data_IF_293355849517
#
_entry.id   IF_293355849517
#
_cell.length_a   1.000
_cell.length_b   1.000
_cell.length_c   1.000
_cell.angle_alpha   90.00
_cell.angle_beta   90.00
_cell.angle_gamma   90.00
#
_symmetry.space_group_name_H-M   'P 1'
#
loop_
_entity.id
_entity.type
_entity.pdbx_description
1 polymer ?
#
# COMPACT_ATOMS: atom_id res chain seq x y z
N UNK A 1 -10.50 9.98 8.36
CA UNK A 1 -9.27 9.34 7.90
C UNK A 1 -8.90 10.66 6.96
N UNK A 2 -7.31 10.84 6.56
CA UNK A 2 -7.11 11.15 5.23
C UNK A 2 -6.56 10.56 4.21
N UNK A 3 -7.22 11.09 3.20
CA UNK A 3 -6.31 10.85 1.55
C UNK A 3 -4.78 11.75 0.73
N UNK A 4 -4.08 10.93 0.29
CA UNK A 4 -2.99 11.98 -0.38
C UNK A 4 -2.45 10.73 -1.56
N UNK A 5 -2.99 10.62 -2.54
CA UNK A 5 -2.72 10.42 -3.59
C UNK A 5 -2.96 10.70 -5.08
N UNK A 6 -3.04 9.90 -6.12
CA UNK A 6 -2.88 10.16 -7.46
C UNK A 6 -4.15 10.98 -7.92
N UNK A 7 -5.16 10.88 -7.28
CA UNK A 7 -6.49 11.98 -7.99
C UNK A 7 -6.88 13.03 -6.92
N UNK A 8 -6.27 12.64 -5.40
CA UNK A 8 -6.84 13.78 -4.64
C UNK A 8 -6.22 14.14 -3.29
N UNK A 9 -6.57 15.39 -2.80
CA UNK A 9 -5.82 15.31 -1.60
C UNK A 9 -7.29 15.78 -0.54
N UNK A 10 -7.75 14.87 0.01
CA UNK A 10 -8.83 14.83 1.04
C UNK A 10 -8.70 14.60 2.48
N UNK A 11 -9.09 15.49 3.08
CA UNK A 11 -8.62 15.36 4.82
C UNK A 11 -9.98 16.41 5.47
N UNK A 12 -10.74 16.36 6.50
CA UNK A 12 -11.34 17.52 7.23
C UNK A 12 -11.79 18.45 6.40
N UNK A 13 -13.06 18.26 5.56
CA UNK A 13 -13.01 19.58 4.30
C UNK A 13 -12.56 19.42 3.00
N UNK A 14 -11.19 19.83 3.10
CA UNK A 14 -10.20 19.72 2.62
C UNK A 14 -10.26 18.49 1.11
N UNK A 15 -10.43 19.10 -0.24
CA UNK A 15 -10.84 18.45 -1.14
C UNK A 15 -10.34 18.81 -2.49
N UNK A 16 -8.90 18.65 -3.03
CA UNK A 16 -8.04 19.44 -3.75
C UNK A 16 -7.75 18.10 -5.38
N UNK A 17 -7.98 18.59 -6.72
CA UNK A 17 -7.04 17.78 -7.39
C UNK A 17 -5.37 17.75 -6.72
N UNK A 18 -5.25 15.96 -6.99
CA UNK A 18 -3.84 16.32 -7.08
C UNK A 18 -2.77 16.32 -7.71
N UNK A 19 -1.64 17.53 -8.07
CA UNK A 19 -1.46 17.71 -9.08
C UNK A 19 0.14 16.56 -9.19
N UNK A 20 0.64 15.95 -8.31
CA UNK A 20 1.15 14.74 -8.45
C UNK A 20 0.77 13.38 -7.14
N UNK A 21 1.30 12.04 -7.56
CA UNK A 21 0.71 11.17 -6.68
C UNK A 21 1.73 11.47 -5.03
N UNK A 22 2.80 11.69 -4.78
CA UNK A 22 3.09 12.23 -3.50
C UNK A 22 3.47 13.73 -3.91
N UNK A 23 3.31 14.69 -2.90
CA UNK A 23 3.74 15.87 -2.69
C UNK A 23 4.82 15.93 -2.47
N UNK A 24 5.89 17.36 -2.73
CA UNK A 24 6.76 17.91 -2.31
C UNK A 24 6.95 17.51 -0.62
N UNK A 25 8.38 17.21 0.34
CA UNK A 25 8.05 16.85 0.79
C UNK A 25 7.70 17.55 2.14
N UNK A 26 7.49 19.70 2.10
CA UNK A 26 7.29 20.44 3.04
C UNK A 26 5.55 20.27 2.74
N UNK A 27 4.72 19.81 1.52
CA UNK A 27 3.19 20.08 1.54
C UNK A 27 2.71 18.76 1.94
N UNK A 28 3.90 17.23 1.97
CA UNK A 28 3.03 16.00 3.15
C UNK A 28 3.00 16.84 4.63
N UNK A 29 3.99 17.43 4.56
CA UNK A 29 4.17 17.63 6.47
C UNK A 29 3.23 18.73 6.33
N UNK A 30 3.44 19.37 5.36
CA UNK A 30 1.94 20.69 6.09
C UNK A 30 0.06 19.97 5.85
N UNK A 31 0.13 18.79 5.09
CA UNK A 31 -0.96 18.45 5.27
C UNK A 31 -1.10 17.29 6.31
N UNK A 32 -0.11 16.95 7.35
CA UNK A 32 -0.45 15.87 8.28
C UNK A 32 -0.31 16.49 9.59
N UNK A 33 0.30 18.05 9.46
CA UNK A 33 0.01 19.11 10.28
C UNK A 33 -1.52 19.50 10.51
N UNK A 34 -2.17 20.07 9.45
CA UNK A 34 -3.23 20.32 9.26
C UNK A 34 -4.33 19.04 9.62
N UNK A 35 -4.26 17.92 9.51
CA UNK A 35 -5.44 17.09 9.71
C UNK A 35 -4.59 16.83 11.54
N UNK A 36 -3.76 16.43 11.86
CA UNK A 36 -3.19 16.18 13.45
C UNK A 36 -4.12 17.72 14.05
N UNK A 37 -4.13 18.69 13.78
CA UNK A 37 -4.85 19.70 14.14
C UNK A 37 -6.44 19.87 13.78
N UNK A 38 -6.53 19.33 13.26
CA UNK A 38 -8.10 18.70 12.88
C UNK A 38 -8.85 17.54 13.46
N UNK A 39 -7.77 16.82 14.49
CA UNK A 39 -7.97 15.67 14.91
C UNK A 39 -8.45 14.23 13.96
N UNK A 40 -7.57 14.78 12.69
CA UNK A 40 -7.36 13.09 12.09
C UNK A 40 -6.56 12.33 12.17
N UNK A 41 -6.92 11.26 13.08
CA UNK A 41 -5.71 10.19 13.23
C UNK A 41 -5.00 9.41 12.24
N UNK A 42 -5.49 9.61 11.21
CA UNK A 42 -5.50 8.05 10.53
C UNK A 42 -5.11 9.36 8.63
N UNK A 43 -4.23 8.49 8.05
CA UNK A 43 -4.04 9.17 6.55
C UNK A 43 -3.45 7.91 5.75
N UNK A 44 -4.30 7.88 4.62
CA UNK A 44 -3.14 7.32 3.80
C UNK A 44 -2.97 8.04 2.51
N UNK A 45 -1.89 7.12 1.99
CA UNK A 45 -0.19 8.31 1.61
C UNK A 45 0.03 7.37 0.47
N UNK A 46 0.13 7.66 -0.29
CA UNK A 46 0.42 6.55 -1.90
C UNK A 46 2.08 7.45 -2.32
N UNK A 47 3.01 6.38 -2.26
CA UNK A 47 4.39 6.86 -2.04
C UNK A 47 4.80 6.55 -3.38
N UNK A 48 5.03 7.34 -4.45
CA UNK A 48 5.75 7.17 -5.51
C UNK A 48 6.89 6.69 -5.83
N UNK A 49 7.45 5.44 -6.77
CA UNK A 49 8.86 5.72 -6.66
C UNK A 49 10.11 7.17 -6.72
N UNK A 50 9.68 7.68 -7.45
CA UNK A 50 9.63 9.30 -7.95
C UNK A 50 10.29 9.43 -6.46
N UNK A 51 8.65 9.82 -5.63
CA UNK A 51 9.09 10.41 -4.35
C UNK A 51 10.07 9.75 -3.63
N UNK A 52 10.48 8.72 -3.85
CA UNK A 52 11.09 8.08 -2.54
C UNK A 52 12.91 8.31 -3.28
N UNK A 53 12.88 8.41 -4.50
CA UNK A 53 14.21 8.83 -4.74
C UNK A 53 14.15 10.04 -4.82
N UNK A 54 13.51 10.93 -4.80
CA UNK A 54 13.44 12.59 -4.21
C UNK A 54 13.23 12.86 -2.62
N UNK A 55 13.47 12.09 -1.90
CA UNK A 55 13.20 11.76 -0.39
C UNK A 55 11.87 13.11 -0.13
N UNK A 56 10.90 12.57 -0.92
CA UNK A 56 10.01 13.50 -0.51
C UNK A 56 9.06 13.03 0.89
N UNK A 57 8.94 11.58 1.30
CA UNK A 57 8.67 10.91 2.46
C UNK A 57 9.88 10.60 3.42
N UNK A 58 11.33 10.84 2.94
CA UNK A 58 12.26 10.01 4.12
C UNK A 58 12.80 10.79 5.43
N UNK A 59 12.65 9.60 6.24
CA UNK A 59 12.54 9.54 7.59
C UNK A 59 11.30 9.57 8.36
N UNK A 60 10.00 9.36 7.75
CA UNK A 60 8.27 9.56 8.10
C UNK A 60 8.33 8.48 9.06
N UNK A 61 7.57 8.49 9.34
CA UNK A 61 7.08 7.45 10.99
C UNK A 61 5.70 6.68 10.13
N UNK A 62 5.74 5.13 9.74
CA UNK A 62 4.89 5.11 9.25
C UNK A 62 4.16 3.65 9.73
N UNK A 63 2.93 3.77 10.58
CA UNK A 63 2.49 2.98 11.18
C UNK A 63 2.01 1.69 9.89
N UNK A 64 2.23 1.41 8.47
CA UNK A 64 1.78 0.39 7.98
C UNK A 64 2.66 0.86 7.07
N UNK A 65 3.50 0.35 6.10
CA UNK A 65 3.75 0.15 4.87
C UNK A 65 3.41 -1.07 4.01
N UNK A 66 3.32 -0.55 3.15
CA UNK A 66 2.24 -1.74 2.11
C UNK A 66 3.06 -1.93 0.83
N UNK A 67 3.63 -2.84 0.30
CA UNK A 67 3.51 -3.18 -0.96
C UNK A 67 2.43 -4.06 -1.84
N UNK A 68 2.58 -3.62 -3.18
CA UNK A 68 1.67 -3.93 -3.94
C UNK A 68 2.11 -5.11 -4.47
N UNK A 69 3.03 -4.70 -5.74
CA UNK A 69 3.35 -5.36 -6.62
C UNK A 69 4.73 -4.29 -7.56
N UNK A 70 5.80 -4.69 -8.31
CA UNK A 70 6.24 -4.39 -9.08
C UNK A 70 6.16 -4.80 -10.92
N UNK A 71 5.80 -3.88 -11.49
CA UNK A 71 5.60 -4.39 -13.10
C UNK A 71 6.63 -3.80 -13.57
N UNK A 72 6.55 -3.69 -15.03
CA UNK A 72 7.86 -3.14 -15.91
C UNK A 72 7.16 -1.11 -15.88
N UNK A 73 7.44 -0.99 -15.53
CA UNK A 73 6.87 0.80 -15.58
C UNK A 73 7.99 1.94 -14.78
N UNK A 74 7.55 3.15 -15.28
CA UNK A 74 8.72 4.42 -15.33
C UNK A 74 10.15 3.95 -15.35
N UNK A 75 10.54 3.27 -16.66
CA UNK A 75 11.92 3.26 -16.92
C UNK A 75 12.94 4.29 -17.36
N UNK A 76 12.03 4.97 -17.96
CA UNK A 76 12.39 6.07 -18.68
C UNK A 76 13.01 6.90 -17.52
N UNK A 77 12.59 6.99 -15.98
CA UNK A 77 13.20 7.99 -15.53
C UNK A 77 13.71 6.84 -14.42
N UNK A 78 13.98 5.60 -13.90
CA UNK A 78 14.59 4.67 -13.46
C UNK A 78 16.04 4.65 -13.86
N UNK A 79 15.77 4.13 -15.02
CA UNK A 79 16.88 3.69 -16.59
C UNK A 79 16.48 2.11 -16.71
N UNK A 80 16.33 1.58 -15.43
CA UNK A 80 16.31 0.06 -15.07
C UNK A 80 15.28 -0.58 -14.41
N UNK A 81 14.91 -1.93 -14.02
CA UNK A 81 14.37 -2.46 -13.64
C UNK A 81 14.96 -2.46 -11.82
N UNK A 82 15.99 -2.93 -11.85
CA UNK A 82 16.50 -3.13 -10.56
C UNK A 82 16.77 -1.52 -9.80
N UNK A 83 16.92 -0.42 -10.50
CA UNK A 83 16.73 0.99 -9.82
C UNK A 83 15.44 1.17 -9.28
N UNK A 84 14.62 0.53 -10.37
CA UNK A 84 13.05 0.49 -9.67
C UNK A 84 12.80 0.17 -8.99
N UNK A 85 13.30 -1.23 -8.79
CA UNK A 85 13.02 -2.05 -7.56
C UNK A 85 13.37 -1.34 -6.24
N UNK A 86 14.78 -0.88 -6.09
CA UNK A 86 15.74 -0.38 -5.05
C UNK A 86 14.79 1.26 -4.78
N UNK A 87 14.55 1.77 -5.12
CA UNK A 87 13.79 3.07 -5.52
C UNK A 87 12.61 2.61 -4.54
N UNK A 88 11.86 1.50 -4.72
CA UNK A 88 10.36 1.20 -3.80
C UNK A 88 10.66 0.26 -2.50
N UNK A 89 12.11 -0.10 -2.56
CA UNK A 89 12.42 -0.79 -1.26
C UNK A 89 12.58 -0.15 -0.31
N UNK A 90 13.07 1.32 -0.70
CA UNK A 90 13.11 2.86 -0.18
C UNK A 90 12.45 2.95 1.00
N UNK A 91 10.94 2.45 0.58
CA UNK A 91 9.51 3.04 1.70
C UNK A 91 10.30 2.22 3.45
N UNK A 92 11.04 0.79 2.72
CA UNK A 92 11.04 0.10 4.06
C UNK A 92 12.51 0.56 4.73
N UNK A 93 13.22 0.79 3.93
CA UNK A 93 14.42 1.30 4.04
C UNK A 93 15.34 2.31 4.69
N UNK A 94 14.87 3.74 4.07
CA UNK A 94 14.82 5.07 4.57
C UNK A 94 13.64 5.67 5.28
N UNK A 95 12.89 4.61 5.91
CA UNK A 95 11.63 5.10 6.75
C UNK A 95 11.73 4.69 7.63
N UNK A 96 10.68 4.71 9.02
CA UNK A 96 10.41 4.36 10.22
C UNK A 96 9.01 3.65 9.82
N UNK A 97 8.95 2.09 9.87
CA UNK A 97 7.56 1.61 9.22
C UNK A 97 7.45 0.43 10.56
N UNK A 98 6.47 0.81 11.34
CA UNK A 98 6.09 -0.10 12.20
C UNK A 98 5.68 -1.59 12.24
N UNK A 99 5.02 -1.43 10.97
CA UNK A 99 4.36 -2.71 10.68
C UNK A 99 4.79 -3.31 9.07
N UNK A 100 4.83 -4.64 8.34
CA UNK A 100 4.95 -4.27 6.98
C UNK A 100 3.35 -5.42 6.72
N UNK A 101 3.32 -5.01 5.24
CA UNK A 101 2.39 -5.78 4.55
C UNK A 101 2.51 -5.71 3.00
N UNK A 102 3.07 -7.31 2.67
CA UNK A 102 3.68 -7.47 0.95
C UNK A 102 3.17 -8.26 0.90
N UNK A 103 2.90 -8.22 -0.77
CA UNK A 103 2.08 -9.56 -1.44
C UNK A 103 3.48 -10.73 -2.15
N UNK A 104 3.57 -11.42 -1.38
CA UNK A 104 4.57 -12.50 -1.21
C UNK A 104 4.42 -13.43 -2.86
N UNK A 105 3.27 -12.93 -3.22
CA UNK A 105 3.30 -13.26 -4.95
C UNK A 105 4.40 -12.96 -5.56
N UNK A 106 4.37 -11.52 -5.73
CA UNK A 106 5.66 -10.33 -6.27
C UNK A 106 6.61 -11.27 -5.72
N UNK A 107 7.97 -10.76 -6.93
CA UNK A 107 9.11 -10.90 -7.10
C UNK A 107 9.67 -10.07 -5.60
N UNK A 108 9.65 -8.98 -5.70
CA UNK A 108 10.13 -7.89 -5.17
C UNK A 108 9.34 -7.99 -3.82
N UNK A 109 8.17 -8.12 -3.44
CA UNK A 109 7.40 -7.99 -2.08
C UNK A 109 8.34 -9.50 -1.40
N UNK A 110 8.78 -10.51 -2.08
CA UNK A 110 9.25 -11.55 -1.63
C UNK A 110 10.68 -11.05 -1.03
N UNK A 111 11.02 -10.30 -1.85
CA UNK A 111 12.75 -10.02 -1.58
C UNK A 111 12.44 -8.89 -0.32
N UNK A 112 11.33 -7.83 -0.30
CA UNK A 112 11.44 -6.97 0.82
C UNK A 112 11.02 -7.76 2.27
N UNK A 113 10.05 -8.93 1.95
CA UNK A 113 9.85 -9.69 3.06
C UNK A 113 10.76 -10.66 4.02
N UNK A 114 12.12 -10.79 3.00
CA UNK A 114 13.61 -11.13 3.61
C UNK A 114 14.32 -10.14 4.29
N UNK A 115 14.50 -8.88 3.39
CA UNK A 115 14.87 -7.77 4.06
C UNK A 115 14.27 -7.42 5.49
N UNK A 116 13.05 -6.99 5.13
CA UNK A 116 12.56 -6.19 6.45
C UNK A 116 11.33 -6.96 7.30
N UNK A 117 11.94 -8.00 8.18
CA UNK A 117 11.26 -8.71 8.67
C UNK A 117 10.25 -8.74 9.46
N UNK A 118 9.96 -7.11 10.45
CA UNK A 118 9.79 -7.00 11.76
C UNK A 118 8.50 -6.99 11.25
N UNK A 119 7.26 -7.48 12.42
CA UNK A 119 6.10 -7.23 12.48
C UNK A 119 5.21 -7.13 10.81
N UNK A 120 5.49 -8.67 10.24
CA UNK A 120 5.21 -8.42 8.64
C UNK A 120 4.08 -9.13 8.80
N UNK A 121 3.10 -8.82 7.73
CA UNK A 121 1.71 -9.64 7.52
C UNK A 121 2.05 -9.83 5.67
N UNK A 122 2.10 -10.93 5.35
CA UNK A 122 2.10 -11.40 4.11
C UNK A 122 0.96 -11.92 3.57
N UNK A 123 0.80 -11.48 2.03
CA UNK A 123 -0.34 -11.62 1.00
C UNK A 123 -0.34 -12.47 -0.06
N UNK A 124 -1.01 -13.02 -0.55
CA UNK A 124 -1.02 -13.93 -1.67
C UNK A 124 -2.39 -14.92 -1.83
N UNK A 125 -2.27 -15.03 -3.30
CA UNK A 125 -3.61 -15.60 -3.97
C UNK A 125 -3.10 -17.13 -4.29
N UNK A 126 -1.42 -17.10 -4.98
CA UNK A 126 -1.06 -18.12 -5.11
C UNK A 126 -0.03 -19.07 -4.42
N UNK A 127 1.02 -18.29 -3.05
CA UNK A 127 1.38 -19.26 -2.15
C UNK A 127 0.62 -18.71 -0.79
N UNK A 128 1.15 -19.64 -0.17
CA UNK A 128 0.85 -19.78 1.37
C UNK A 128 1.31 -18.35 2.05
N UNK A 129 -0.12 -17.74 2.49
CA UNK A 129 0.53 -16.22 3.04
C UNK A 129 -0.48 -16.22 3.97
N UNK A 130 0.01 -15.16 5.28
CA UNK A 130 -0.85 -14.90 6.20
C UNK A 130 -2.08 -14.39 6.24
N UNK A 131 -2.39 -13.20 4.92
CA UNK A 131 -3.71 -13.27 4.36
C UNK A 131 -4.27 -13.50 2.87
N UNK A 132 -4.98 -14.26 2.65
CA UNK A 132 -5.37 -14.74 1.42
C UNK A 132 -6.44 -14.65 0.44
N UNK A 133 -6.76 -14.78 -0.97
CA UNK A 133 -8.29 -15.19 -1.02
C UNK A 133 -8.00 -16.79 -1.92
N UNK A 134 -9.05 -17.34 -1.45
CA UNK A 134 -9.25 -18.62 -2.29
C UNK A 134 -10.17 -18.73 -2.81
N UNK A 135 -10.95 -19.62 -3.70
CA UNK A 135 -11.90 -19.80 -4.48
C UNK A 135 -12.31 -18.33 -5.29
N UNK A 136 -11.42 -17.69 -5.72
CA UNK A 136 -12.07 -16.58 -6.82
C UNK A 136 -12.80 -16.97 -7.98
N UNK A 137 -13.66 -15.98 -8.61
CA UNK A 137 -14.69 -16.17 -9.50
C UNK A 137 -14.49 -14.97 -9.75
N UNK A 138 -14.48 -14.75 -11.30
CA UNK A 138 -15.09 -13.46 -11.96
C UNK A 138 -16.28 -13.70 -12.92
N UNK A 139 -17.23 -12.26 -12.79
CA UNK A 139 -18.49 -12.27 -13.52
C UNK A 139 -18.22 -10.51 -13.71
N UNK A 140 -18.98 -10.52 -15.08
CA UNK A 140 -19.06 -9.14 -15.46
C UNK A 140 -19.84 -7.92 -14.46
N UNK A 141 -20.48 -8.67 -13.12
CA UNK A 141 -21.08 -7.74 -12.06
C UNK A 141 -20.47 -7.20 -11.63
N UNK A 142 -18.81 -8.04 -11.10
CA UNK A 142 -17.81 -8.23 -10.11
C UNK A 142 -17.08 -9.52 -9.74
N UNK A 143 -16.58 -9.86 -8.60
CA UNK A 143 -15.60 -10.79 -8.10
C UNK A 143 -16.51 -11.13 -6.81
N UNK A 144 -16.11 -12.86 -6.50
CA UNK A 144 -16.06 -13.37 -5.46
C UNK A 144 -15.11 -14.16 -5.05
N UNK A 145 -14.81 -13.95 -3.72
CA UNK A 145 -13.73 -14.73 -3.15
C UNK A 145 -13.58 -15.07 -1.78
N UNK A 146 -13.01 -15.98 -0.82
CA UNK A 146 -13.24 -16.05 0.35
C UNK A 146 -11.75 -15.75 1.23
N UNK A 147 -11.78 -14.81 1.72
CA UNK A 147 -10.62 -13.55 2.39
C UNK A 147 -10.48 -15.20 3.47
N UNK A 148 -9.22 -15.20 3.55
CA UNK A 148 -8.85 -16.07 4.69
C UNK A 148 -7.63 -15.06 5.39
N UNK A 149 -8.07 -14.87 6.72
CA UNK A 149 -6.96 -13.97 7.64
C UNK A 149 -6.62 -14.81 9.20
N UNK A 150 -5.69 -14.52 9.36
CA UNK A 150 -5.28 -14.63 10.86
C UNK A 150 -6.38 -15.22 12.19
N UNK A 151 -7.34 -13.88 11.87
CA UNK A 151 -8.30 -14.04 12.44
C UNK A 151 -9.59 -14.51 12.03
N UNK A 152 -9.70 -15.59 10.90
CA UNK A 152 -11.06 -16.12 10.19
C UNK A 152 -10.99 -15.93 8.92
N UNK A 153 -11.93 -16.56 8.31
CA UNK A 153 -12.67 -16.70 7.14
C UNK A 153 -14.18 -16.05 6.89
N UNK A 154 -14.09 -15.10 5.62
CA UNK A 154 -14.99 -14.69 5.01
C UNK A 154 -15.15 -14.79 3.90
N UNK A 155 -16.53 -14.69 2.91
CA UNK A 155 -17.02 -14.47 1.80
C UNK A 155 -16.89 -13.02 1.45
N UNK A 156 -16.26 -12.77 0.56
CA UNK A 156 -16.40 -11.05 -0.20
C UNK A 156 -16.66 -11.31 -1.07
N UNK A 157 -17.94 -10.34 -1.40
CA UNK A 157 -18.54 -9.75 -3.06
C UNK A 157 -17.91 -8.25 -3.24
N UNK A 158 -17.41 -8.39 -4.51
CA UNK A 158 -17.17 -6.84 -4.34
C UNK A 158 -17.67 -6.39 -6.51
N UNK A 159 -17.74 -5.58 -6.41
CA UNK A 159 -17.83 -5.17 -8.04
C UNK A 159 -16.73 -4.60 -8.82
N UNK A 160 -15.52 -4.50 -8.20
CA UNK A 160 -14.40 -4.75 -8.65
C UNK A 160 -13.85 -5.73 -9.64
N UNK A 161 -13.51 -5.75 -10.42
CA UNK A 161 -12.89 -6.72 -11.89
C UNK A 161 -11.84 -6.78 -11.52
N UNK A 162 -11.49 -8.28 -11.76
CA UNK A 162 -9.95 -8.95 -12.24
C UNK A 162 -9.67 -8.87 -11.01
N UNK A 163 -8.09 -9.82 -11.09
CA UNK A 163 -7.73 -10.44 -9.80
C UNK A 163 -6.26 -9.23 -9.27
N UNK A 164 -6.66 -8.62 -10.14
CA UNK A 164 -5.22 -7.36 -9.38
C UNK A 164 -6.21 -6.22 -8.56
N UNK A 165 -7.65 -6.55 -8.66
CA UNK A 165 -8.66 -5.66 -7.53
C UNK A 165 -8.34 -6.46 -6.33
N UNK A 166 -8.69 -7.87 -6.58
CA UNK A 166 -8.43 -8.79 -5.44
C UNK A 166 -7.18 -8.76 -4.58
N UNK A 167 -6.08 -8.55 -5.29
CA UNK A 167 -4.50 -8.16 -4.62
C UNK A 167 -4.97 -7.03 -3.39
N UNK A 168 -5.34 -5.97 -4.49
CA UNK A 168 -5.35 -4.45 -3.57
C UNK A 168 -6.23 -4.68 -3.07
N UNK A 169 -7.85 -5.14 -2.35
CA UNK A 169 -8.08 -5.80 -1.40
C UNK A 169 -8.02 -6.55 -0.09
N UNK A 170 -7.52 -7.20 -0.63
CA UNK A 170 -6.54 -8.46 0.78
C UNK A 170 -5.44 -7.63 0.88
N UNK A 171 -5.06 -6.64 0.15
CA UNK A 171 -3.69 -6.10 0.43
C UNK A 171 -4.29 -4.92 2.02
N UNK A 172 -5.33 -4.59 1.38
CA UNK A 172 -6.10 -3.32 2.22
C UNK A 172 -6.83 -3.88 3.42
N UNK A 173 -7.19 -5.14 3.73
CA UNK A 173 -7.71 -5.87 4.60
C UNK A 173 -6.52 -6.51 5.54
N UNK A 174 -5.20 -6.74 5.32
CA UNK A 174 -4.40 -6.78 5.49
C UNK A 174 -3.29 -6.06 6.47
N UNK A 175 -4.07 -4.26 6.01
CA UNK A 175 -3.17 -3.12 6.35
C UNK A 175 -4.15 -2.56 7.72
N UNK A 176 -5.93 -2.92 7.61
CA UNK A 176 -6.28 -2.78 8.34
C UNK A 176 -6.35 -4.20 9.68
N UNK A 177 -6.07 -4.84 9.31
CA UNK A 177 -5.45 -6.10 10.56
C UNK A 177 -4.37 -5.80 11.52
N UNK A 178 -3.99 -5.26 11.08
CA UNK A 178 -2.04 -4.38 11.22
C UNK A 178 -2.66 -3.25 12.26
N UNK A 179 -3.76 -2.67 12.19
CA UNK A 179 -3.91 -1.24 13.01
C UNK A 179 -5.38 -1.91 13.87
N UNK A 180 -5.39 -3.28 14.14
CA UNK A 180 -6.14 -3.88 14.78
C UNK A 180 -7.64 -4.16 14.67
N UNK A 181 -8.08 -3.55 13.14
CA UNK A 181 -9.45 -3.52 12.62
C UNK A 181 -10.01 -5.03 11.95
N UNK A 182 -11.11 -5.33 12.72
CA UNK A 182 -11.21 -6.70 12.37
C UNK A 182 -12.82 -6.47 11.87
#
# INVERSE_FOLDING_TARGET
SGVIGTIRHRYGGVNHAASTTTPESLDVNRMLYEMAGRKIRQCFLEVSSHSLVLKRVFGMHFSVGIFTNLSRDHLDFHGTIDKYKEAKKGLFRDNQVEKTVVNIDDLVGREIAGEFPGNLLSVGVKKNADVMAEDCSFSDDGSCFTLKTPSGSCEIRTHLLGIHNIYNLILAAAGALQQGLS
#
